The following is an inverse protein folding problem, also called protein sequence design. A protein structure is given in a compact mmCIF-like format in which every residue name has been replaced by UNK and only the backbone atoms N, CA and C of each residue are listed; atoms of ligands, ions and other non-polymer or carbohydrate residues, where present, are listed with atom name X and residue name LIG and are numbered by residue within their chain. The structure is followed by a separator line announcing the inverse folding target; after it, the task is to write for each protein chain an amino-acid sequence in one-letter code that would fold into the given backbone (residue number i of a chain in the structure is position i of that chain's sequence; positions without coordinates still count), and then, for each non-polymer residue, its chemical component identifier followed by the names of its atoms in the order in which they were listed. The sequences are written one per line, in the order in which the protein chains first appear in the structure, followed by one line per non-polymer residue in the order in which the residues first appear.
data_IF_381393900506
#
_entry.id   IF_381393900506
#
_cell.length_a   1.000
_cell.length_b   1.000
_cell.length_c   1.000
_cell.angle_alpha   90.00
_cell.angle_beta   90.00
_cell.angle_gamma   90.00
#
_symmetry.space_group_name_H-M   'P 1'
#
loop_
_entity.id
_entity.type
_entity.pdbx_description
1 polymer ?
#
# COMPACT_ATOMS: atom_id res chain seq x y z
N UNK A 1 17.93 -16.20 -0.46
CA UNK A 1 17.44 -17.17 -1.24
C UNK A 1 16.84 -16.36 -2.36
N UNK A 2 16.89 -16.85 -3.57
CA UNK A 2 15.80 -16.24 -4.91
C UNK A 2 14.60 -16.59 -4.42
N UNK A 3 13.30 -15.77 -4.99
CA UNK A 3 11.92 -16.32 -4.60
C UNK A 3 11.79 -17.11 -5.59
N UNK A 4 10.62 -18.17 -4.81
CA UNK A 4 9.98 -19.00 -5.60
C UNK A 4 8.59 -18.65 -6.73
N UNK A 5 8.22 -17.88 -5.93
CA UNK A 5 6.94 -16.81 -5.90
C UNK A 5 6.90 -15.53 -6.55
N UNK A 6 6.66 -14.76 -7.64
CA UNK A 6 6.45 -13.16 -7.94
C UNK A 6 4.62 -13.31 -7.55
N UNK A 7 4.20 -12.36 -6.82
CA UNK A 7 2.89 -11.79 -6.68
C UNK A 7 3.16 -10.74 -7.56
N UNK A 8 2.38 -10.30 -8.80
CA UNK A 8 2.88 -8.66 -9.57
C UNK A 8 1.07 -8.53 -8.84
N UNK A 9 1.22 -7.02 -7.98
CA UNK A 9 -0.47 -6.65 -8.34
C UNK A 9 -0.37 -5.59 -9.62
N UNK A 10 -1.34 -5.68 -9.86
CA UNK A 10 -1.98 -4.37 -11.14
C UNK A 10 -2.69 -3.58 -10.03
N UNK A 11 -2.14 -2.10 -9.84
CA UNK A 11 -2.82 -1.29 -8.94
C UNK A 11 -2.42 0.11 -9.77
N UNK A 12 -3.44 1.08 -8.27
CA UNK A 12 -3.25 2.40 -8.58
C UNK A 12 -3.24 2.84 -7.13
N UNK A 13 -2.49 4.23 -6.92
CA UNK A 13 -2.03 5.11 -5.48
C UNK A 13 -3.35 5.12 -5.22
N UNK A 14 -4.75 5.68 -5.70
CA UNK A 14 -5.89 5.98 -5.37
C UNK A 14 -6.97 4.66 -5.43
N UNK A 15 -6.63 3.33 -5.82
CA UNK A 15 -7.11 2.32 -5.47
C UNK A 15 -7.83 2.28 -4.31
N UNK A 16 -8.81 2.22 -3.97
CA UNK A 16 -9.18 1.78 -2.18
C UNK A 16 -9.21 0.26 -1.78
N UNK A 17 -9.51 -0.39 -2.73
CA UNK A 17 -9.42 -2.11 -3.02
C UNK A 17 -8.05 -2.47 -2.53
N UNK A 18 -7.08 -1.79 -3.27
CA UNK A 18 -5.91 -1.72 -3.55
C UNK A 18 -4.92 -1.79 -1.85
N UNK A 19 -5.14 -0.26 -1.20
CA UNK A 19 -5.21 -0.06 -0.15
C UNK A 19 -5.61 -1.08 0.99
N UNK A 20 -6.86 -1.78 1.04
CA UNK A 20 -7.26 -3.07 1.11
C UNK A 20 -6.42 -4.04 1.67
N UNK A 21 -5.28 -3.99 0.50
CA UNK A 21 -4.75 -5.44 -0.03
C UNK A 21 -3.50 -5.23 0.82
N UNK A 22 -3.22 -4.42 1.19
CA UNK A 22 -1.64 -3.56 2.40
C UNK A 22 -1.27 -4.77 3.35
N UNK A 23 -2.50 -5.13 4.26
CA UNK A 23 -2.47 -5.95 5.21
C UNK A 23 -2.23 -7.61 5.01
N UNK A 24 -2.99 -8.19 3.51
CA UNK A 24 -2.70 -9.24 2.94
C UNK A 24 -1.22 -9.52 2.51
N UNK A 25 -0.73 -8.76 1.93
CA UNK A 25 0.63 -8.27 1.18
C UNK A 25 1.88 -8.62 2.15
N UNK A 26 1.19 -7.29 3.21
CA UNK A 26 2.21 -7.41 4.48
C UNK A 26 2.48 -8.70 4.98
N UNK A 27 1.21 -9.33 5.19
CA UNK A 27 1.23 -10.78 5.66
C UNK A 27 2.06 -12.47 4.87
N UNK A 28 1.54 -12.06 4.03
CA UNK A 28 2.09 -12.69 2.99
C UNK A 28 3.99 -12.71 3.08
N UNK A 29 4.25 -11.58 3.20
CA UNK A 29 6.19 -11.43 3.29
C UNK A 29 6.45 -11.53 4.57
N UNK A 30 5.39 -11.78 5.74
CA UNK A 30 6.08 -11.98 6.92
C UNK A 30 5.92 -13.97 7.18
N UNK A 31 4.81 -14.17 6.55
CA UNK A 31 5.05 -15.43 6.65
C UNK A 31 6.33 -16.48 5.88
N UNK A 32 6.00 -15.68 4.33
CA UNK A 32 6.90 -16.48 3.58
C UNK A 32 8.56 -16.04 3.30
N UNK A 33 8.59 -14.68 4.04
CA UNK A 33 9.98 -14.18 3.57
C UNK A 33 10.46 -14.00 2.57
N UNK A 34 11.35 -13.76 1.65
CA UNK A 34 12.25 -13.92 1.02
C UNK A 34 11.71 -15.12 -0.68
N UNK A 35 10.90 -16.03 0.02
CA UNK A 35 10.32 -16.89 -0.81
C UNK A 35 9.88 -16.67 -1.41
N UNK A 36 8.38 -15.11 -1.75
CA UNK A 36 7.59 -14.52 -2.06
C UNK A 36 8.12 -13.53 -2.52
N UNK A 37 8.21 -12.91 -3.99
CA UNK A 37 8.54 -11.39 -4.14
C UNK A 37 7.26 -10.92 -4.48
N UNK A 38 6.88 -10.10 -4.04
CA UNK A 38 6.08 -9.05 -4.67
C UNK A 38 6.35 -7.55 -5.31
N UNK A 39 5.74 -7.26 -6.38
CA UNK A 39 6.27 -6.63 -7.10
C UNK A 39 4.99 -5.90 -7.28
N UNK A 40 4.81 -4.38 -8.04
CA UNK A 40 3.47 -3.79 -8.73
C UNK A 40 3.80 -3.62 -10.22
N UNK A 41 2.28 -3.02 -10.98
CA UNK A 41 2.35 -2.60 -11.63
C UNK A 41 1.30 -1.74 -12.04
N UNK A 42 1.99 -0.25 -13.02
CA UNK A 42 0.89 0.58 -12.54
C UNK A 42 0.00 0.70 -13.98
N UNK A 43 -1.41 0.34 -13.42
CA UNK A 43 -2.06 0.17 -14.51
C UNK A 43 -3.13 1.65 -14.75
N UNK A 44 -3.60 2.27 -13.49
CA UNK A 44 -4.08 3.39 -14.13
C UNK A 44 -5.45 3.71 -14.03
N UNK A 45 -6.33 3.57 -13.01
CA UNK A 45 -7.23 3.65 -12.82
C UNK A 45 -8.37 4.69 -12.88
N UNK A 46 -7.70 6.08 -13.21
CA UNK A 46 -8.97 7.19 -13.93
C UNK A 46 -7.77 7.46 -14.87
N UNK A 47 -8.19 7.66 -15.97
CA UNK A 47 -7.37 8.47 -17.24
C UNK A 47 -7.85 9.78 -17.23
N UNK A 48 -9.33 10.49 -17.09
CA UNK A 48 -9.90 11.26 -16.87
C UNK A 48 -11.59 11.37 -16.33
N UNK A 49 -11.66 12.20 -15.34
CA UNK A 49 -12.45 11.28 -14.51
C UNK A 49 -13.88 12.41 -14.91
N UNK A 50 -13.80 13.53 -16.08
CA UNK A 50 -14.79 13.98 -16.57
C UNK A 50 -15.41 13.00 -17.88
N UNK A 51 -14.63 11.94 -18.32
CA UNK A 51 -15.25 10.99 -19.65
C UNK A 51 -15.07 9.43 -18.58
N UNK A 52 -14.75 9.54 -17.35
CA UNK A 52 -14.96 8.46 -16.51
C UNK A 52 -16.13 7.88 -16.04
N UNK A 53 -16.76 6.34 -16.01
CA UNK A 53 -17.45 6.03 -15.32
C UNK A 53 -17.65 4.12 -15.44
N UNK A 54 -17.89 4.39 -13.48
CA UNK A 54 -17.87 2.94 -13.42
C UNK A 54 -18.96 2.15 -13.17
N UNK A 55 -19.64 1.59 -13.75
CA UNK A 55 -20.85 1.35 -13.94
C UNK A 55 -21.34 0.22 -13.17
N UNK A 56 -20.65 -0.79 -12.52
CA UNK A 56 -20.37 -1.49 -11.07
C UNK A 56 -20.88 -0.53 -9.76
N UNK A 57 -19.95 0.11 -10.06
CA UNK A 57 -19.98 1.04 -8.87
C UNK A 57 -20.65 2.35 -8.78
N UNK A 58 -21.25 2.65 -9.85
CA UNK A 58 -22.03 3.92 -10.32
C UNK A 58 -21.32 4.88 -10.23
N UNK A 59 -20.17 5.28 -10.36
CA UNK A 59 -19.09 6.36 -10.06
C UNK A 59 -18.59 7.00 -11.60
N UNK A 60 -19.22 8.51 -11.53
CA UNK A 60 -18.90 9.25 -12.83
C UNK A 60 -19.63 10.90 -12.78
N UNK A 61 -19.50 11.42 -13.81
CA UNK A 61 -20.43 12.41 -13.76
C UNK A 61 -20.10 13.59 -12.83
N UNK A 62 -20.67 14.76 -12.94
CA UNK A 62 -20.54 16.12 -12.31
C UNK A 62 -20.49 15.42 -10.40
N UNK A 63 -20.69 14.16 -10.21
CA UNK A 63 -21.11 14.33 -8.08
C UNK A 63 -19.98 13.25 -8.14
N UNK A 64 -19.36 12.55 -9.13
CA UNK A 64 -18.25 11.61 -9.08
C UNK A 64 -17.37 11.79 -7.49
N UNK A 65 -17.48 12.95 -7.23
CA UNK A 65 -16.35 12.76 -5.80
C UNK A 65 -17.35 12.34 -4.54
N UNK A 66 -18.85 12.90 -4.93
CA UNK A 66 -19.49 11.88 -3.71
C UNK A 66 -19.55 10.37 -3.62
N UNK A 67 -19.69 9.69 -4.90
CA UNK A 67 -19.75 8.96 -4.80
C UNK A 67 -18.45 7.75 -4.29
N UNK A 68 -17.19 8.47 -5.26
CA UNK A 68 -16.01 8.02 -4.76
C UNK A 68 -15.92 7.80 -3.10
N UNK A 69 -16.42 9.08 -2.67
CA UNK A 69 -16.69 9.08 -1.24
C UNK A 69 -17.00 8.46 -0.50
N UNK A 70 -18.33 7.86 -1.02
CA UNK A 70 -19.23 6.58 -0.16
C UNK A 70 -18.39 5.48 -0.88
N UNK A 71 -17.98 5.03 -1.60
CA UNK A 71 -17.31 3.70 -1.95
C UNK A 71 -16.51 3.82 -1.47
N UNK A 72 -15.48 4.81 -0.98
CA UNK A 72 -14.36 4.79 -0.56
C UNK A 72 -14.83 4.39 1.28
N UNK A 73 -15.35 4.87 2.22
CA UNK A 73 -15.93 4.64 3.60
C UNK A 73 -16.81 2.83 3.07
N UNK A 74 -17.15 2.35 2.43
CA UNK A 74 -17.83 1.45 2.23
C UNK A 74 -16.79 0.04 1.92
N UNK A 75 -15.78 0.71 1.28
CA UNK A 75 -14.58 -0.56 1.49
C UNK A 75 -14.09 -0.53 2.31
N UNK A 76 -13.85 0.77 3.50
CA UNK A 76 -13.00 1.26 4.54
C UNK A 76 -13.95 -0.10 5.33
N UNK A 77 -15.10 -0.31 5.24
CA UNK A 77 -15.79 -1.17 6.52
C UNK A 77 -16.09 -2.28 5.83
N UNK A 78 -15.98 -2.75 4.60
CA UNK A 78 -15.09 -3.83 4.51
C UNK A 78 -13.95 -4.61 4.97
N UNK A 79 -12.81 -3.64 4.33
CA UNK A 79 -11.12 -4.29 4.70
C UNK A 79 -10.94 -3.93 5.90
N UNK A 80 -11.35 -3.17 6.37
CA UNK A 80 -11.06 -2.25 7.83
C UNK A 80 -9.96 -1.53 7.87
N UNK A 81 -8.95 -1.44 6.42
CA UNK A 81 -8.10 0.07 6.43
C UNK A 81 -8.43 1.17 6.59
N UNK A 82 -7.44 2.10 7.17
CA UNK A 82 -8.39 4.09 8.05
C UNK A 82 -8.07 4.17 6.54
N UNK A 83 -9.40 5.49 6.35
CA UNK A 83 -9.59 5.75 5.13
C UNK A 83 -10.11 7.40 6.02
N UNK A 84 -9.94 8.18 5.13
CA UNK A 84 -10.76 9.96 5.13
C UNK A 84 -11.30 10.20 3.93
N UNK A 85 -12.19 9.91 3.25
CA UNK A 85 -13.20 10.32 2.16
C UNK A 85 -13.36 12.04 2.20
N UNK A 86 -12.59 12.56 2.70
CA UNK A 86 -13.56 13.82 2.64
C UNK A 86 -12.24 14.50 1.98
N UNK A 87 -11.19 13.97 1.44
CA UNK A 87 -10.26 14.31 0.57
C UNK A 87 -10.60 14.69 -0.98
N UNK A 88 -12.24 13.93 -1.05
CA UNK A 88 -12.66 13.65 -2.70
C UNK A 88 -13.22 15.43 -2.92
N UNK A 89 -13.65 15.63 -1.62
CA UNK A 89 -14.66 17.14 -1.65
C UNK A 89 -13.30 17.93 -1.68
N UNK A 90 -12.02 18.06 -1.16
CA UNK A 90 -11.14 18.82 -1.09
C UNK A 90 -10.28 18.89 -2.61
N UNK A 91 -10.52 17.91 -3.29
CA UNK A 91 -9.68 18.23 -4.73
C UNK A 91 -10.70 18.10 -5.67
N UNK A 92 -12.01 17.92 -5.60
CA UNK A 92 -13.19 17.63 -6.79
C UNK A 92 -12.71 19.03 -8.15
N UNK A 93 -12.46 20.29 -8.10
CA UNK A 93 -12.17 20.84 -8.79
C UNK A 93 -10.89 20.80 -9.52
N UNK A 94 -9.85 20.55 -8.73
CA UNK A 94 -8.53 20.40 -9.04
C UNK A 94 -8.19 18.87 -9.60
N UNK A 95 -8.81 17.95 -9.25
CA UNK A 95 -8.27 16.79 -9.82
C UNK A 95 -9.03 16.17 -10.90
N UNK A 96 -7.91 15.74 -12.30
CA UNK A 96 -8.31 15.30 -13.41
C UNK A 96 -8.17 14.12 -13.35
N UNK A 97 -7.49 13.08 -12.78
CA UNK A 97 -6.80 11.60 -13.22
C UNK A 97 -5.97 11.17 -11.94
N UNK A 98 -5.67 9.89 -12.32
CA UNK A 98 -4.99 9.15 -11.39
C UNK A 98 -3.50 8.86 -12.04
N UNK A 99 -3.31 9.02 -12.92
CA UNK A 99 -2.41 9.11 -14.04
C UNK A 99 -0.60 9.78 -12.79
N UNK A 100 -0.97 10.77 -12.74
CA UNK A 100 -0.16 11.65 -11.98
C UNK A 100 0.55 10.78 -10.79
N UNK A 101 0.19 10.03 -10.12
CA UNK A 101 0.45 9.55 -9.07
C UNK A 101 0.76 8.35 -9.11
N UNK A 102 0.48 7.69 -10.64
CA UNK A 102 0.85 6.13 -11.21
C UNK A 102 2.76 6.64 -11.46
N UNK A 103 2.16 8.02 -12.22
CA UNK A 103 3.99 7.94 -13.32
C UNK A 103 4.86 8.44 -12.01
N UNK A 104 4.83 9.20 -10.97
CA UNK A 104 5.43 9.09 -9.84
C UNK A 104 5.92 7.90 -9.35
N UNK A 105 5.14 6.84 -9.17
CA UNK A 105 5.53 5.28 -9.28
C UNK A 105 6.46 4.98 -10.09
N UNK A 106 6.63 5.09 -11.18
CA UNK A 106 7.67 4.68 -12.34
C UNK A 106 8.83 5.61 -12.11
N UNK A 107 8.79 6.95 -11.95
CA UNK A 107 10.21 7.84 -11.28
C UNK A 107 10.71 7.41 -10.18
N UNK A 108 9.94 7.13 -9.20
CA UNK A 108 10.77 6.38 -8.16
C UNK A 108 11.57 4.58 -8.28
N UNK A 109 10.94 4.14 -9.09
CA UNK A 109 11.45 3.13 -9.20
C UNK A 109 12.83 2.77 -10.38
N UNK A 110 13.05 4.33 -11.16
CA UNK A 110 14.06 4.55 -11.31
C UNK A 110 15.44 4.48 -10.13
N UNK A 111 15.20 4.94 -9.39
CA UNK A 111 15.90 5.34 -8.06
C UNK A 111 16.36 4.32 -7.80
N UNK A 112 15.55 3.42 -6.86
CA UNK A 112 15.07 2.21 -6.40
C UNK A 112 14.20 1.32 -5.90
N UNK A 113 14.30 -0.08 -6.58
CA UNK A 113 12.73 -0.23 -6.20
C UNK A 113 12.32 -0.66 -5.31
N UNK A 114 12.78 -1.10 -4.09
CA UNK A 114 12.11 -0.82 -2.18
C UNK A 114 12.07 0.47 -1.77
N UNK A 115 12.73 1.26 -2.46
CA UNK A 115 12.62 2.64 -2.09
C UNK A 115 11.04 3.07 -2.93
N UNK A 116 10.81 2.65 -4.46
CA UNK A 116 9.50 2.51 -5.41
C UNK A 116 8.70 2.25 -4.40
N UNK A 117 8.76 0.78 -3.57
CA UNK A 117 7.43 -0.10 -3.00
C UNK A 117 7.06 1.13 -1.74
N UNK A 118 8.08 1.22 -0.79
CA UNK A 118 7.84 2.27 0.32
C UNK A 118 7.10 3.58 -0.04
N UNK A 119 7.40 4.29 -1.36
CA UNK A 119 6.99 5.27 -2.28
C UNK A 119 5.75 5.18 -1.98
N UNK A 120 5.22 3.70 -3.20
CA UNK A 120 3.96 3.36 -2.97
C UNK A 120 2.47 3.39 -1.96
N UNK A 121 3.46 2.72 -0.86
CA UNK A 121 2.55 2.81 0.01
C UNK A 121 2.46 4.00 0.76
N UNK A 122 3.27 4.47 0.88
CA UNK A 122 3.00 6.45 1.52
C UNK A 122 2.48 6.95 0.76
N UNK A 123 2.11 6.97 -0.82
CA UNK A 123 0.95 7.39 -1.28
C UNK A 123 -0.26 6.78 -0.93
N UNK A 124 -0.34 5.99 -0.84
CA UNK A 124 -1.80 5.23 -0.35
C UNK A 124 -1.65 5.78 0.88
N UNK A 125 -0.99 5.47 1.81
CA UNK A 125 -1.33 6.31 3.11
C UNK A 125 -1.88 7.62 3.22
N UNK A 126 -1.08 9.02 1.97
CA UNK A 126 -1.74 10.03 2.12
C UNK A 126 -2.72 10.05 1.25
N UNK A 127 -3.00 9.42 0.25
CA UNK A 127 -4.25 9.85 -0.20
C UNK A 127 -5.58 9.17 0.91
N UNK A 128 -5.59 8.26 1.08
CA UNK A 128 -6.69 7.41 2.05
C UNK A 128 -6.83 7.72 3.29
N UNK A 129 -5.78 8.19 4.13
CA UNK A 129 -6.14 8.65 5.83
C UNK A 129 -5.55 9.98 5.82
N UNK A 130 -4.71 10.65 5.03
CA UNK A 130 -3.97 11.89 5.77
C UNK A 130 -4.81 12.71 4.62
N UNK A 131 -5.55 12.42 4.01
CA UNK A 131 -5.77 13.42 2.70
C UNK A 131 -4.86 14.47 1.89
N UNK A 132 -3.74 13.88 1.83
CA UNK A 132 -2.33 14.33 0.63
C UNK A 132 -3.10 14.42 -0.42
N UNK A 133 -3.02 15.53 -1.10
CA UNK A 133 -3.74 15.81 -2.43
C UNK A 133 -2.47 15.15 -3.53
N UNK A 134 -2.03 14.05 -3.80
CA UNK A 134 -1.10 13.12 -4.54
C UNK A 134 -1.12 12.91 -5.78
N UNK A 135 -2.28 14.00 -6.90
CA UNK A 135 -1.88 14.23 -8.03
C UNK A 135 -1.43 15.30 -7.97
N UNK A 136 -0.81 16.29 -7.42
CA UNK A 136 -0.02 17.35 -7.59
C UNK A 136 1.10 17.03 -7.17
N UNK A 137 2.25 17.67 -7.62
CA UNK A 137 3.83 17.20 -7.88
C UNK A 137 4.41 17.79 -6.94
N UNK A 138 3.64 18.97 -5.86
CA UNK A 138 4.60 19.18 -4.77
C UNK A 138 4.67 18.27 -3.78
N UNK A 139 2.86 17.85 -3.61
CA UNK A 139 3.39 16.70 -2.80
C UNK A 139 3.78 15.15 -2.90
N UNK A 140 3.55 15.15 -4.40
CA UNK A 140 4.82 13.74 -4.26
C UNK A 140 6.30 13.57 -4.32
N UNK A 141 6.60 15.09 -4.40
CA UNK A 141 8.38 15.33 -4.37
C UNK A 141 8.35 15.06 -2.83
N UNK A 142 6.98 15.93 -1.66
CA UNK A 142 7.50 16.00 -0.30
C UNK A 142 7.85 14.95 -0.02
N UNK A 143 6.44 13.62 -0.18
CA UNK A 143 6.67 12.15 -0.19
C UNK A 143 7.60 11.44 -0.29
N UNK A 144 8.27 11.53 -1.83
CA UNK A 144 9.17 10.76 -1.66
C UNK A 144 10.70 11.08 -0.88
N UNK A 145 10.75 12.71 -0.83
CA UNK A 145 11.36 12.45 0.47
C UNK A 145 11.57 11.67 1.89
N UNK A 146 10.37 11.97 1.96
CA UNK A 146 9.85 10.94 3.83
C UNK A 146 10.35 9.46 3.50
N UNK A 147 10.30 8.96 2.08
CA UNK A 147 10.94 7.61 2.32
C UNK A 147 12.16 7.36 1.77
N UNK A 148 13.22 8.76 1.32
CA UNK A 148 14.43 8.50 1.42
C UNK A 148 14.89 8.92 0.17
N UNK A 149 13.91 8.58 -1.18
CA UNK A 149 14.29 9.11 -2.42
C UNK A 149 14.37 10.12 -2.61
N UNK A 150 15.26 10.62 -3.74
CA UNK A 150 15.58 12.18 -4.20
C UNK A 150 14.21 13.13 -5.18
N UNK A 151 13.96 13.73 -4.31
CA UNK A 151 12.69 14.65 -4.59
C UNK A 151 12.90 15.02 -5.74
N UNK A 152 14.71 15.74 -6.18
CA UNK A 152 14.66 16.88 -7.64
C UNK A 152 14.84 15.77 -8.22
N UNK A 153 15.33 14.77 -8.23
CA UNK A 153 15.54 13.38 -9.48
C UNK A 153 14.13 12.78 -9.83
N UNK A 154 13.15 12.84 -8.72
CA UNK A 154 11.98 12.27 -9.11
C UNK A 154 10.80 13.52 -10.19
N UNK A 155 11.50 14.33 -9.55
CA UNK A 155 10.19 15.80 -10.26
C UNK A 155 11.34 15.71 -11.65
N UNK A 156 12.24 15.74 -12.29
CA UNK A 156 13.18 15.47 -12.90
C UNK A 156 12.46 14.32 -14.17
N UNK A 157 12.86 13.44 -13.77
CA UNK A 157 11.80 12.06 -14.35
C UNK A 157 10.75 12.01 -14.63
N UNK A 158 10.11 12.82 -13.73
CA UNK A 158 8.33 13.35 -14.04
C UNK A 158 8.15 14.25 -15.36
N UNK A 159 8.52 15.52 -15.22
CA UNK A 159 8.63 16.29 -16.19
C UNK A 159 9.57 15.76 -17.50
N UNK A 160 10.77 15.51 -17.73
CA UNK A 160 11.36 14.70 -18.49
C UNK A 160 10.59 13.67 -19.51
N UNK A 161 9.09 13.32 -19.09
CA UNK A 161 8.63 12.15 -19.81
C UNK A 161 9.00 11.05 -19.56
N UNK A 162 10.17 10.62 -19.08
CA UNK A 162 10.22 8.98 -19.24
C UNK A 162 10.03 8.17 -18.13
N UNK A 163 9.54 9.09 -17.04
CA UNK A 163 8.19 8.37 -16.17
C UNK A 163 6.90 8.55 -16.67
N UNK A 164 6.08 8.94 -17.81
CA UNK A 164 5.09 8.84 -18.08
C UNK A 164 5.34 7.64 -19.51
N UNK A 165 6.12 7.60 -20.15
CA UNK A 165 6.89 6.79 -21.09
C UNK A 165 6.80 5.09 -20.19
N UNK A 166 6.98 5.26 -19.46
CA UNK A 166 7.25 3.83 -18.80
C UNK A 166 5.85 3.59 -17.95
N UNK A 167 5.08 4.44 -17.90
CA UNK A 167 3.98 3.97 -17.05
C UNK A 167 2.97 3.86 -18.06
N UNK A 168 2.63 4.04 -19.43
CA UNK A 168 2.18 3.47 -20.60
C UNK A 168 2.51 2.60 -21.20
N UNK A 169 3.89 2.26 -20.72
CA UNK A 169 3.97 0.46 -21.05
C UNK A 169 3.70 -0.54 -20.37
N UNK A 170 3.10 0.08 -19.14
CA UNK A 170 2.73 -0.55 -17.71
C UNK A 170 0.95 -1.05 -18.03
N UNK A 171 0.70 0.24 -18.63
CA UNK A 171 -1.00 0.57 -18.73
C UNK A 171 -1.57 -0.38 -19.60
N UNK A 172 -0.30 -0.23 -21.40
CA UNK A 172 -0.68 -1.04 -22.62
C UNK A 172 -0.51 -2.70 -21.79
N UNK A 173 0.87 -2.95 -21.14
CA UNK A 173 0.68 -4.52 -20.25
C UNK A 173 -0.67 -4.67 -19.91
N UNK A 174 -1.40 -3.98 -19.07
CA UNK A 174 -2.83 -4.44 -18.57
C UNK A 174 -3.50 -4.53 -19.23
N UNK A 175 -3.63 -3.70 -20.21
CA UNK A 175 -4.67 -3.41 -21.20
C UNK A 175 -4.56 -4.85 -22.35
N UNK A 176 -3.69 -4.92 -22.43
CA UNK A 176 -3.18 -6.38 -23.37
C UNK A 176 -3.77 -7.73 -22.52
N UNK A 177 -3.77 -7.71 -21.52
CA UNK A 177 -4.49 -8.86 -20.40
C UNK A 177 -5.11 -8.83 -19.57
N UNK A 178 -6.38 -8.12 -20.69
CA UNK A 178 -7.47 -7.53 -20.07
C UNK A 178 -7.69 -7.50 -18.31
N UNK A 179 -6.81 -6.77 -17.54
CA UNK A 179 -7.02 -6.31 -16.72
C UNK A 179 -7.50 -4.72 -16.70
N UNK A 180 -8.93 -4.92 -16.17
CA UNK A 180 -10.03 -3.73 -16.23
C UNK A 180 -10.04 -2.95 -14.75
N UNK A 181 -9.67 -3.97 -14.18
CA UNK A 181 -9.92 -3.62 -12.58
C UNK A 181 -8.90 -4.12 -11.59
N UNK A 182 -9.02 -3.14 -10.07
CA UNK A 182 -8.08 -3.30 -9.36
C UNK A 182 -8.30 -3.35 -7.98
N UNK A 183 -8.07 -4.14 -7.22
CA UNK A 183 -6.59 -4.97 -7.62
C UNK A 183 -6.38 -6.00 -8.27
N UNK A 184 -5.90 -6.60 -9.26
CA UNK A 184 -5.60 -7.70 -9.74
C UNK A 184 -4.12 -8.73 -9.75
N UNK A 185 -4.12 -9.94 -9.38
CA UNK A 185 -2.84 -9.95 -8.66
C UNK A 185 -2.23 -11.11 -9.71
N UNK A 186 -1.50 -11.40 -10.54
CA UNK A 186 -0.70 -12.07 -10.94
C UNK A 186 0.41 -12.94 -10.30
N UNK A 187 -0.10 -14.15 -9.77
CA UNK A 187 0.83 -15.35 -9.14
C UNK A 187 1.57 -16.21 -9.91
N UNK A 188 2.99 -16.18 -9.75
CA UNK A 188 3.92 -16.68 -10.36
C UNK A 188 4.94 -17.94 -9.56
N UNK A 189 4.67 -19.41 -10.06
CA UNK A 189 5.82 -19.79 -9.25
C UNK A 189 7.02 -19.61 -10.87
N UNK A 190 7.87 -19.15 -10.60
CA UNK A 190 9.14 -18.45 -11.29
C UNK A 190 10.04 -19.83 -11.47
N UNK A 191 9.99 -21.48 -11.29
CA UNK A 191 10.61 -22.39 -11.20
C UNK A 191 10.05 -23.06 -12.40
N UNK A 192 8.46 -23.09 -12.16
CA UNK A 192 7.89 -23.85 -12.87
C UNK A 192 6.80 -23.42 -14.26
N UNK A 193 7.38 -21.80 -13.57
CA UNK A 193 6.19 -21.37 -14.46
C UNK A 193 4.71 -21.12 -14.96
N UNK A 194 4.28 -22.38 -13.81
CA UNK A 194 2.90 -21.91 -13.61
C UNK A 194 2.11 -20.56 -13.29
N UNK A 195 1.25 -19.78 -13.70
CA UNK A 195 0.64 -18.97 -12.85
C UNK A 195 -0.80 -19.04 -12.76
N UNK A 196 -1.24 -18.44 -11.98
CA UNK A 196 -2.80 -17.63 -11.80
C UNK A 196 -2.84 -16.11 -11.76
N UNK A 197 -3.91 -15.74 -11.91
CA UNK A 197 -4.81 -14.39 -12.25
C UNK A 197 -6.02 -14.23 -11.17
N UNK A 198 -5.44 -13.58 -10.55
CA UNK A 198 -6.34 -13.43 -9.37
C UNK A 198 -7.01 -11.93 -9.86
N UNK A 199 -8.33 -12.00 -9.38
CA UNK A 199 -8.89 -10.64 -9.67
C UNK A 199 -9.86 -10.11 -8.34
N UNK A 200 -9.52 -8.81 -8.37
CA UNK A 200 -10.18 -8.14 -6.90
C UNK A 200 -9.16 -8.70 -5.67
N UNK A 201 -10.26 -7.35 -4.57
CA UNK A 201 -9.75 -7.34 -3.40
C UNK A 201 -9.91 -9.45 -3.21
N UNK A 202 -9.13 -10.44 -2.27
CA UNK A 202 -9.34 -11.44 -1.53
C UNK A 202 -8.44 -11.33 -0.71
N UNK A 203 -9.21 -11.72 0.81
CA UNK A 203 -8.64 -12.40 2.17
C UNK A 203 -7.74 -12.87 2.17
N UNK A 204 -6.21 -13.24 3.39
CA UNK A 204 -5.23 -14.31 3.53
C UNK A 204 -5.79 -15.25 2.87
N UNK A 205 -6.70 -15.96 3.17
CA UNK A 205 -6.75 -17.49 3.97
C UNK A 205 -6.94 -17.78 1.79
N UNK A 206 -7.26 -17.02 1.15
CA UNK A 206 -7.22 -17.21 -0.48
C UNK A 206 -6.04 -17.16 -1.06
N UNK A 207 -4.93 -16.42 -0.60
CA UNK A 207 -3.81 -16.27 -1.06
C UNK A 207 -3.04 -17.54 -0.65
N UNK A 208 -3.47 -17.79 0.68
CA UNK A 208 -2.41 -19.02 1.33
C UNK A 208 -3.04 -20.24 0.68
N UNK A 209 -4.04 -20.68 0.75
CA UNK A 209 -4.26 -21.35 -0.34
C UNK A 209 -3.67 -21.94 -1.47
N UNK A 210 -3.84 -20.38 -2.52
CA UNK A 210 -3.63 -20.48 -3.76
C UNK A 210 -1.80 -20.47 -4.01
N UNK A 211 -0.88 -19.94 -3.18
CA UNK A 211 0.38 -20.33 -2.67
C UNK A 211 0.64 -21.86 -2.18
N UNK A 212 0.07 -22.14 -1.51
CA UNK A 212 0.06 -23.95 -1.20
C UNK A 212 -0.30 -24.33 -2.41
N UNK A 213 -1.23 -24.41 -3.45
CA UNK A 213 -1.55 -24.92 -4.61
C UNK A 213 -0.61 -24.65 -5.60
N UNK A 214 -0.05 -23.57 -5.88
CA UNK A 214 1.15 -23.36 -7.10
C UNK A 214 2.21 -23.52 -6.41
N UNK A 215 2.83 -23.56 -5.46
CA UNK A 215 3.89 -24.44 -4.96
C UNK A 215 4.07 -25.65 -4.74
N UNK A 216 3.21 -26.09 -4.95
CA UNK A 216 2.94 -27.70 -4.34
C UNK A 216 3.45 -27.59 -3.34
N UNK A 217 3.07 -27.22 -1.64
CA UNK A 217 3.77 -27.44 -0.21
C UNK A 217 5.22 -26.98 -0.13
N UNK A 218 5.77 -26.78 -0.98
CA UNK A 218 7.01 -26.72 -0.92
C UNK A 218 7.75 -25.11 0.19
N UNK A 219 6.76 -24.00 0.07
CA UNK A 219 7.22 -23.10 0.99
C UNK A 219 7.02 -23.46 2.08
N UNK A 220 8.19 -22.51 2.67
CA UNK A 220 8.26 -22.88 4.63
C UNK A 220 7.24 -21.90 5.59
N UNK A 221 6.93 -21.84 5.94
CA UNK A 221 5.73 -21.17 6.51
C UNK A 221 6.41 -20.62 8.18
N UNK A 222 6.25 -19.10 8.10
CA UNK A 222 6.99 -19.30 9.36
C UNK A 222 6.01 -18.59 10.56
N UNK A 223 5.93 -19.12 11.74
CA UNK A 223 4.91 -19.54 12.56
C UNK A 223 4.78 -17.78 13.18
N UNK A 224 3.67 -17.20 12.98
CA UNK A 224 3.68 -15.90 14.11
C UNK A 224 2.32 -16.31 15.15
N UNK A 225 3.39 -15.61 16.04
CA UNK A 225 3.20 -15.91 17.11
C UNK A 225 1.90 -14.69 17.87
N UNK A 226 1.21 -14.78 18.49
CA UNK A 226 -0.58 -13.67 19.25
C UNK A 226 0.27 -13.46 20.50
N UNK A 227 1.22 -12.41 20.31
CA UNK A 227 2.11 -11.72 21.53
C UNK A 227 2.72 -10.43 20.82
N UNK A 228 2.90 -9.46 22.34
CA UNK A 228 3.61 -8.39 22.04
C UNK A 228 4.84 -7.69 21.25
N UNK A 229 5.72 -8.86 21.52
CA UNK A 229 6.89 -8.96 20.77
C UNK A 229 7.00 -8.94 19.17
N UNK A 230 5.87 -9.72 18.67
CA UNK A 230 5.53 -9.96 17.62
C UNK A 230 4.88 -8.76 17.16
N UNK A 231 4.07 -8.50 17.87
CA UNK A 231 3.37 -6.95 17.10
C UNK A 231 4.74 -5.94 17.37
N UNK A 232 5.34 -5.77 18.07
CA UNK A 232 6.18 -4.98 18.03
C UNK A 232 7.49 -5.04 16.89
N UNK A 233 8.06 -6.38 16.85
CA UNK A 233 9.22 -6.64 15.38
C UNK A 233 8.07 -6.04 13.64
N UNK A 234 7.05 -6.32 14.05
CA UNK A 234 6.30 -5.77 13.13
C UNK A 234 6.34 -4.66 12.93
N UNK A 235 6.06 -3.68 14.19
CA UNK A 235 5.40 -2.22 13.68
C UNK A 235 7.45 -2.06 13.22
N UNK A 236 8.17 -2.35 14.42
CA UNK A 236 9.34 -1.66 13.87
C UNK A 236 10.29 -2.13 12.33
N UNK A 237 9.75 -3.74 11.80
CA UNK A 237 10.50 -3.37 10.89
C UNK A 237 9.36 -2.65 9.58
N UNK A 238 8.14 -2.41 9.26
CA UNK A 238 7.22 -1.78 8.88
C UNK A 238 7.16 -0.12 9.08
N UNK A 239 7.84 -0.06 10.00
CA UNK A 239 7.52 1.49 10.45
C UNK A 239 6.66 2.19 10.99
N UNK A 240 5.66 1.98 9.76
CA UNK A 240 4.20 2.64 9.89
C UNK A 240 3.19 1.56 9.69
N UNK A 241 2.21 1.02 10.33
CA UNK A 241 1.28 0.18 10.22
C UNK A 241 -0.08 0.25 11.23
N UNK A 242 -1.33 -0.19 9.90
CA UNK A 242 -2.55 0.09 11.11
C UNK A 242 -3.56 -0.93 11.76
N UNK A 243 -4.17 -0.06 12.20
CA UNK A 243 -4.89 -1.67 13.27
C UNK A 243 -5.59 -2.88 12.91
N UNK A 244 -5.71 -2.75 11.97
CA UNK A 244 -5.93 -3.69 10.59
C UNK A 244 -4.96 -4.68 9.80
N UNK A 245 -3.98 -4.05 10.23
CA UNK A 245 -2.47 -4.86 9.27
C UNK A 245 -1.99 -5.74 10.31
N UNK A 246 -1.98 -5.39 12.04
CA UNK A 246 -1.85 -6.64 13.21
C UNK A 246 -2.82 -7.24 13.62
N UNK A 247 -4.16 -6.88 13.15
CA UNK A 247 -5.50 -7.64 13.03
C UNK A 247 -5.20 -8.89 12.28
N UNK A 248 -5.07 -8.50 11.00
CA UNK A 248 -4.73 -9.47 9.57
C UNK A 248 -3.43 -10.53 10.14
N UNK A 249 -2.67 -9.38 10.64
CA UNK A 249 -0.87 -10.62 10.63
C UNK A 249 -1.38 -11.84 12.14
N UNK A 250 -1.97 -11.37 13.10
CA UNK A 250 -2.44 -12.11 14.14
C UNK A 250 -3.13 -12.92 13.84
N UNK A 251 -4.17 -12.51 12.99
CA UNK A 251 -5.73 -13.70 12.70
C UNK A 251 -6.42 -13.26 14.15
N UNK A 252 -6.69 -12.05 14.59
CA UNK A 252 -7.92 -11.96 14.84
C UNK A 252 -8.64 -10.55 14.82
N UNK A 253 -9.60 -10.69 15.78
CA UNK A 253 -10.53 -9.44 15.18
C UNK A 253 -10.08 -7.77 15.58
N UNK A 254 -10.49 -7.25 14.74
CA UNK A 254 -9.68 -5.70 14.64
C UNK A 254 -9.80 -5.06 16.17
N UNK A 255 -10.80 -5.54 17.00
CA UNK A 255 -10.85 -4.59 18.45
C UNK A 255 -9.76 -5.16 19.28
N UNK A 256 -9.66 -6.48 18.99
CA UNK A 256 -8.65 -6.60 19.99
C UNK A 256 -6.66 -6.54 19.73
N UNK A 257 -6.91 -6.54 18.49
CA UNK A 257 -5.64 -5.84 17.78
C UNK A 257 -5.91 -4.60 18.46
N UNK A 258 -6.68 -3.81 17.96
CA UNK A 258 -7.28 -2.02 18.69
C UNK A 258 -6.46 -2.29 20.42
N UNK A 259 -7.01 -3.26 21.15
CA UNK A 259 -6.46 -3.30 22.09
C UNK A 259 -4.96 -3.26 22.88
N UNK A 260 -4.86 -4.69 22.24
CA UNK A 260 -3.26 -4.86 22.54
C UNK A 260 -2.28 -3.51 21.66
N UNK A 261 -2.76 -3.05 20.87
CA UNK A 261 -1.69 -1.58 20.18
C UNK A 261 -2.18 -0.11 21.44
N UNK A 262 -3.51 -0.27 21.85
CA UNK A 262 -3.38 0.59 23.12
C UNK A 262 -3.05 0.25 24.41
N UNK A 263 -2.55 -0.80 24.79
CA UNK A 263 -1.89 -1.40 25.89
C UNK A 263 -0.21 -1.36 25.76
N UNK A 264 0.13 -1.51 24.27
CA UNK A 264 1.61 -1.63 24.18
C UNK A 264 2.32 0.12 24.38
N UNK A 265 1.12 1.17 23.60
CA UNK A 265 1.15 2.38 23.62
C UNK A 265 1.27 3.02 25.56
N UNK A 266 -0.23 2.31 26.09
CA UNK A 266 0.29 2.92 27.49
C UNK A 266 1.49 2.37 28.35
N UNK A 267 2.27 1.41 27.62
CA UNK A 267 3.35 1.18 28.24
C UNK A 267 4.86 2.36 27.54
N UNK A 268 4.18 2.78 26.76
CA UNK A 268 5.06 4.00 26.56
C UNK A 268 6.14 3.56 25.09
N UNK A 269 5.85 1.97 24.08
CA UNK A 269 6.57 1.48 23.56
C UNK A 269 6.59 1.60 22.02
N UNK A 270 5.09 1.95 22.09
CA UNK A 270 4.59 2.48 20.59
C UNK A 270 3.56 4.04 20.75
N UNK A 271 3.62 4.64 19.37
CA UNK A 271 2.86 5.88 19.83
C UNK A 271 1.53 6.10 18.47
N UNK A 272 0.08 5.77 18.36
CA UNK A 272 -0.87 5.80 17.86
C UNK A 272 -1.05 7.13 17.28
N UNK A 273 -1.23 7.40 16.22
CA UNK A 273 -1.33 8.56 15.29
C UNK A 273 -3.22 8.62 14.28
N UNK A 274 -3.71 9.42 14.95
CA UNK A 274 -4.99 9.52 14.07
C UNK A 274 -4.89 9.61 12.59
N UNK A 275 -5.39 8.36 11.55
CA UNK A 275 -5.74 8.76 10.37
C UNK A 275 -6.97 8.12 9.20
N UNK A 276 -7.77 9.08 9.09
CA UNK A 276 -9.00 9.01 8.95
C UNK A 276 -9.80 8.78 10.16
N UNK A 277 -10.49 7.08 9.76
CA UNK A 277 -11.47 6.75 11.10
C UNK A 277 -11.27 5.71 12.16
N UNK A 278 -9.63 5.78 11.73
CA UNK A 278 -8.89 4.71 12.41
C UNK A 278 -7.19 5.59 13.23
N UNK A 279 -6.44 4.64 13.50
CA UNK A 279 -4.65 5.21 13.99
C UNK A 279 -4.00 4.52 12.73
N UNK A 280 -2.78 5.11 12.47
CA UNK A 280 -1.30 4.45 12.38
C UNK A 280 -0.19 4.35 13.81
N UNK A 281 0.24 3.13 13.87
CA UNK A 281 1.23 2.77 14.99
C UNK A 281 2.05 2.46 14.32
N UNK A 282 3.18 3.15 15.41
CA UNK A 282 4.67 3.71 15.28
C UNK A 282 5.85 3.25 16.43
N UNK A 283 6.50 2.41 15.89
CA UNK A 283 7.65 3.04 17.23
C UNK A 283 8.07 4.03 18.26
N UNK A 284 8.06 3.93 19.39
CA UNK A 284 8.68 5.52 19.69
C UNK A 284 10.12 5.48 19.43
N UNK A 285 10.54 5.79 18.91
CA UNK A 285 12.30 6.12 18.89
C UNK A 285 12.60 6.84 20.14
N UNK A 286 13.35 5.72 20.87
CA UNK A 286 13.99 6.35 22.14
C UNK A 286 15.32 6.63 22.23
N UNK A 287 15.35 8.14 22.13
CA UNK A 287 16.18 8.94 21.87
C UNK A 287 16.91 8.94 23.19
N UNK A 288 17.78 8.18 23.98
CA UNK A 288 18.84 7.95 24.30
C UNK A 288 20.13 9.17 24.59
N UNK A 289 19.85 10.07 25.47
CA UNK A 289 20.87 11.33 25.50
C UNK A 289 21.97 10.81 26.24
N UNK A 290 22.96 10.58 25.46
CA UNK A 290 23.57 11.21 27.05
C UNK A 290 24.69 12.01 27.42
N UNK A 291 24.08 12.62 28.71
CA UNK A 291 23.89 14.13 29.31
C UNK A 291 25.57 14.29 29.41
N UNK A 292 26.40 13.41 29.66
CA UNK A 292 27.81 13.40 29.82
C UNK A 292 28.60 14.36 28.25
N UNK A 293 28.55 13.04 27.50
CA UNK A 293 28.77 12.95 25.89
C UNK A 293 27.91 14.52 25.15
N UNK A 294 26.52 14.81 25.66
CA UNK A 294 25.66 15.85 25.03
C UNK A 294 25.45 15.54 23.53
N UNK A 295 25.73 13.82 23.46
CA UNK A 295 25.05 12.85 22.34
C UNK A 295 24.02 12.53 22.32
N UNK A 296 22.48 12.73 21.78
CA UNK A 296 21.38 12.02 21.69
C UNK A 296 21.22 11.20 20.25
N UNK A 297 21.25 9.65 20.56
CA UNK A 297 21.23 8.71 19.08
C UNK A 297 19.56 8.36 19.66
N UNK A 298 18.93 8.31 18.38
CA UNK A 298 18.16 7.49 18.13
C UNK A 298 18.57 5.92 17.63
N UNK A 299 18.15 4.73 19.21
CA UNK A 299 17.39 4.37 19.01
C UNK A 299 16.37 3.17 18.42
#
# INVERSE_FOLDING_TARGET
MAPVIEIIEYTDPYCTWCWGSEPILRKIKEVYGEQVEISYKMGGLVGDIRDFYDPVNEIGGERWYEQVAAHWEDASRKHGMPVDSSVFYEIKDSFTSTYPANIAVKAAEFQDRELAKRYLRRLREGAAAERKHIHRLEVQAELAKEVGLDANQLVEDIRGGRAEEAFLKDLTDCRSMEITGFPTFLVKNLETGRSHLVYGYRRYAYFEGLLDEISGDSLVKRRIERNEDEVLSFISRWGKVATQEVATLLDIPKYQALEMLKSISDKGLIYGRKAGNDYFWSVKTVITCDNEMGICRAI
#
